data_IF_401565408799
#
_entry.id   IF_401565408799
#
_cell.length_a   1.000
_cell.length_b   1.000
_cell.length_c   1.000
_cell.angle_alpha   90.00
_cell.angle_beta   90.00
_cell.angle_gamma   90.00
#
_symmetry.space_group_name_H-M   'P 1'
#
loop_
_entity.id
_entity.type
_entity.pdbx_description
1 polymer ?
#
# COMPACT_ATOMS: atom_id res chain seq x y z
N UNK A 1 19.37 -0.98 14.34
CA UNK A 1 18.65 -1.19 13.14
C UNK A 1 19.23 -2.56 12.31
N UNK A 2 17.63 -3.80 12.70
CA UNK A 2 18.45 -5.40 12.58
C UNK A 2 19.22 -5.25 11.00
N UNK A 3 19.89 -6.33 10.84
CA UNK A 3 20.70 -6.57 9.53
C UNK A 3 19.50 -6.56 8.32
N UNK A 4 18.93 -6.70 8.37
CA UNK A 4 18.03 -7.04 7.22
C UNK A 4 17.16 -5.64 6.79
N UNK A 5 16.82 -4.81 7.73
CA UNK A 5 16.37 -3.73 7.70
C UNK A 5 17.37 -2.77 7.03
N UNK A 6 18.68 -2.91 7.26
CA UNK A 6 19.57 -2.08 6.85
C UNK A 6 19.61 -2.42 5.55
N UNK A 7 19.25 -4.01 5.10
CA UNK A 7 20.05 -4.39 3.77
C UNK A 7 18.81 -3.74 2.69
N UNK A 8 17.50 -3.75 3.14
CA UNK A 8 16.77 -3.47 2.08
C UNK A 8 16.60 -2.06 2.07
N UNK A 9 16.96 -1.32 2.97
CA UNK A 9 17.04 0.03 2.45
C UNK A 9 17.80 0.38 1.46
N UNK A 10 19.72 -0.26 1.80
CA UNK A 10 20.07 -0.18 1.27
C UNK A 10 20.12 -0.72 -0.45
N UNK A 11 19.57 -1.38 -0.49
CA UNK A 11 18.89 -1.98 -1.65
C UNK A 11 17.82 -1.05 -2.22
N UNK A 12 17.49 -0.17 -1.72
CA UNK A 12 16.31 0.39 -2.13
C UNK A 12 16.75 2.42 -2.65
N UNK A 13 18.29 1.99 -2.33
CA UNK A 13 18.83 3.72 -2.57
C UNK A 13 19.51 4.62 -1.18
N UNK A 14 19.20 3.52 -0.08
CA UNK A 14 19.94 3.99 1.34
C UNK A 14 19.20 5.27 1.95
N UNK A 15 18.96 4.94 3.24
CA UNK A 15 18.33 6.03 4.32
C UNK A 15 18.79 7.67 3.89
N UNK A 16 19.90 8.12 3.81
CA UNK A 16 20.06 9.32 3.51
C UNK A 16 19.54 9.89 2.72
N UNK A 17 19.26 9.30 1.15
CA UNK A 17 18.41 9.60 0.17
C UNK A 17 16.99 9.74 0.31
N UNK A 18 16.49 9.04 1.01
CA UNK A 18 14.94 8.91 1.06
C UNK A 18 14.90 10.54 1.89
N UNK A 19 15.62 10.48 3.28
CA UNK A 19 15.74 11.09 3.66
C UNK A 19 15.55 13.02 3.00
N UNK A 20 15.72 12.91 2.06
CA UNK A 20 16.11 14.00 1.12
C UNK A 20 15.37 13.65 -0.24
N UNK A 21 14.37 13.21 -0.32
CA UNK A 21 13.57 12.81 -1.43
C UNK A 21 12.29 13.55 -0.38
N UNK A 22 10.83 14.26 -1.51
CA UNK A 22 10.00 14.75 -1.22
C UNK A 22 9.02 14.25 -1.34
N UNK A 23 8.48 13.86 -3.05
CA UNK A 23 7.64 13.45 -3.60
C UNK A 23 7.92 12.25 -4.38
N UNK A 24 6.84 10.91 -4.72
CA UNK A 24 6.89 10.05 -5.56
C UNK A 24 5.72 10.72 -6.37
N UNK A 25 5.72 11.22 -7.14
CA UNK A 25 5.09 10.93 -8.74
C UNK A 25 4.40 9.67 -9.43
N UNK A 26 3.43 8.99 -9.49
CA UNK A 26 3.40 7.82 -10.67
C UNK A 26 1.51 8.00 -11.68
N UNK A 27 1.38 7.23 -12.53
CA UNK A 27 0.27 6.52 -13.17
C UNK A 27 0.37 5.47 -12.38
N UNK A 28 -0.65 5.14 -12.46
CA UNK A 28 -1.37 3.44 -11.25
C UNK A 28 -2.52 3.05 -12.18
N UNK A 29 -2.30 2.08 -12.44
CA UNK A 29 -3.92 1.00 -12.49
C UNK A 29 -3.89 0.74 -11.81
N UNK A 30 -5.87 0.85 -11.81
CA UNK A 30 -6.07 -0.17 -10.40
C UNK A 30 -7.14 -1.25 -11.26
N UNK A 31 -7.16 -2.79 -10.57
CA UNK A 31 -7.86 -3.52 -11.35
C UNK A 31 -8.43 -4.54 -10.23
N UNK A 32 -9.37 -5.59 -10.90
CA UNK A 32 -9.60 -6.77 -9.84
C UNK A 32 -10.70 -5.96 -9.39
N UNK A 33 -11.78 -7.43 -9.38
CA UNK A 33 -13.11 -7.33 -8.73
C UNK A 33 -13.54 -6.71 -7.62
N UNK A 34 -12.04 -6.63 -7.02
CA UNK A 34 -12.64 -6.19 -5.32
C UNK A 34 -13.50 -4.49 -5.07
N UNK A 35 -13.09 -3.75 -5.87
CA UNK A 35 -14.20 -2.61 -6.18
C UNK A 35 -15.32 -2.33 -6.06
N UNK A 36 -15.63 -2.95 -7.06
CA UNK A 36 -17.20 -3.65 -7.33
C UNK A 36 -17.89 -4.33 -6.38
N UNK A 37 -17.43 -5.19 -5.19
CA UNK A 37 -17.63 -5.60 -4.52
C UNK A 37 -17.80 -4.66 -2.98
N UNK A 38 -16.95 -3.96 -3.23
CA UNK A 38 -17.32 -2.90 -2.25
C UNK A 38 -18.33 -1.42 -2.60
N UNK A 39 -19.08 -1.86 -3.89
CA UNK A 39 -20.06 -0.97 -4.43
C UNK A 39 -19.55 0.35 -5.29
N UNK A 40 -18.39 0.03 -5.48
CA UNK A 40 -17.31 1.35 -6.28
C UNK A 40 -16.56 0.78 -7.42
N UNK A 41 -17.15 0.62 -8.44
CA UNK A 41 -16.92 -0.32 -9.46
C UNK A 41 -16.38 0.78 -10.75
N UNK A 42 -16.03 2.28 -10.17
CA UNK A 42 -15.61 3.26 -10.57
C UNK A 42 -14.27 3.72 -9.98
N UNK A 43 -13.82 2.75 -8.95
CA UNK A 43 -12.57 3.03 -8.47
C UNK A 43 -11.27 2.11 -8.99
N UNK A 44 -11.86 1.09 -10.26
CA UNK A 44 -11.18 0.57 -11.72
C UNK A 44 -10.83 1.38 -12.38
N UNK A 45 -9.36 1.31 -13.07
CA UNK A 45 -9.02 2.47 -14.09
C UNK A 45 -7.48 2.79 -13.57
N UNK A 46 -7.58 4.23 -14.21
CA UNK A 46 -6.10 5.28 -13.96
C UNK A 46 -5.91 6.28 -13.37
N UNK A 47 -5.23 6.22 -12.51
CA UNK A 47 -5.16 7.69 -11.64
C UNK A 47 -3.66 8.14 -11.69
N UNK A 48 -3.84 9.15 -11.89
CA UNK A 48 -2.14 10.03 -11.78
C UNK A 48 -2.41 10.59 -9.85
N UNK A 49 -1.04 9.95 -9.39
CA UNK A 49 -0.53 9.97 -7.68
C UNK A 49 0.36 10.72 -7.15
N UNK A 50 0.41 11.26 -6.36
CA UNK A 50 1.24 12.11 -6.11
C UNK A 50 1.64 11.95 -4.37
N UNK A 51 2.71 11.60 -3.98
CA UNK A 51 2.73 10.80 -2.42
C UNK A 51 3.93 11.40 -1.80
N UNK A 52 3.35 11.92 -1.05
CA UNK A 52 4.27 13.31 0.15
C UNK A 52 5.52 11.93 0.90
N UNK A 53 6.87 11.90 0.96
CA UNK A 53 7.94 10.92 1.38
C UNK A 53 7.53 10.98 2.58
N UNK A 54 7.51 11.81 2.96
CA UNK A 54 8.37 12.33 4.48
C UNK A 54 7.15 12.61 5.44
N UNK A 55 5.96 12.68 4.95
CA UNK A 55 4.49 12.42 5.72
C UNK A 55 3.69 11.48 4.89
N UNK A 56 2.42 10.79 6.08
CA UNK A 56 1.39 9.43 5.37
C UNK A 56 0.34 10.60 4.83
N UNK A 57 0.33 10.70 3.34
CA UNK A 57 -0.35 12.01 2.54
C UNK A 57 -0.62 11.44 1.09
N UNK A 58 -1.91 11.55 0.60
CA UNK A 58 -1.45 11.32 -0.83
C UNK A 58 -2.61 11.79 -1.85
N UNK A 59 -2.00 12.61 -2.51
CA UNK A 59 -2.94 12.61 -4.13
C UNK A 59 -3.36 12.07 -4.74
N UNK A 60 -4.45 11.29 -4.97
CA UNK A 60 -4.87 10.97 -6.60
C UNK A 60 -6.04 11.46 -7.16
N UNK A 61 -5.69 11.65 -8.77
CA UNK A 61 -6.63 12.30 -9.76
C UNK A 61 -6.72 10.91 -10.47
N UNK A 62 -8.69 10.64 -10.39
CA UNK A 62 -8.67 9.78 -11.86
C UNK A 62 -8.97 10.27 -12.53
N UNK A 63 -8.39 9.61 -13.60
CA UNK A 63 -8.42 10.14 -15.26
C UNK A 63 -9.92 10.03 -15.79
N UNK A 64 -10.50 8.76 -15.17
CA UNK A 64 -12.16 8.40 -15.80
C UNK A 64 -13.31 9.41 -15.04
N UNK A 65 -13.07 10.19 -13.74
CA UNK A 65 -14.49 10.50 -13.21
C UNK A 65 -13.89 12.10 -13.02
N UNK A 66 -12.78 12.21 -12.80
CA UNK A 66 -12.08 13.85 -12.82
C UNK A 66 -12.33 13.85 -11.04
N UNK A 67 -12.31 12.73 -10.43
CA UNK A 67 -12.01 13.31 -8.83
C UNK A 67 -11.00 12.91 -8.75
N UNK A 68 -10.76 14.01 -7.56
CA UNK A 68 -9.74 14.02 -6.75
C UNK A 68 -9.67 13.50 -5.20
N UNK A 69 -9.15 12.52 -4.82
CA UNK A 69 -8.62 12.02 -3.46
C UNK A 69 -7.57 12.45 -2.97
N UNK A 70 -8.11 13.39 -1.41
CA UNK A 70 -6.46 13.47 -1.04
C UNK A 70 -6.98 12.63 0.56
N UNK A 71 -5.94 12.01 0.79
CA UNK A 71 -5.72 11.32 2.20
C UNK A 71 -4.91 12.02 2.58
N UNK A 72 -4.97 12.20 4.34
CA UNK A 72 -4.25 12.86 4.99
C UNK A 72 -4.36 12.52 6.43
N UNK A 73 -2.58 11.69 7.15
CA UNK A 73 -3.11 10.93 8.32
C UNK A 73 -2.82 12.02 9.73
N UNK A 74 -2.11 13.02 9.29
CA UNK A 74 -1.92 14.52 10.19
C UNK A 74 -3.38 15.07 10.13
N UNK A 75 -4.07 15.30 9.62
CA UNK A 75 -5.47 15.82 9.79
C UNK A 75 -6.44 14.92 9.64
N UNK A 76 -6.14 13.39 10.15
CA UNK A 76 -6.85 12.32 9.84
C UNK A 76 -8.30 12.74 9.59
N UNK A 77 -7.76 12.35 8.12
CA UNK A 77 -8.87 12.98 6.92
C UNK A 77 -8.78 12.32 5.96
N UNK A 78 -9.85 11.92 4.56
CA UNK A 78 -10.02 12.21 3.36
C UNK A 78 -11.08 13.17 3.06
N UNK A 79 -11.05 13.46 1.63
CA UNK A 79 -11.24 14.04 0.95
C UNK A 79 -11.39 13.46 -0.73
N UNK A 80 -12.88 13.82 -0.72
CA UNK A 80 -13.05 13.39 -2.58
C UNK A 80 -13.68 14.23 -3.32
N UNK A 81 -13.09 15.07 -4.52
CA UNK A 81 -13.75 16.17 -4.93
C UNK A 81 -14.21 16.03 -6.11
N UNK A 82 -15.45 16.23 -7.12
CA UNK A 82 -15.65 16.39 -8.40
C UNK A 82 -14.99 16.97 -9.53
N UNK A 83 -15.08 16.87 -10.53
CA UNK A 83 -14.16 17.40 -11.75
C UNK A 83 -14.50 18.84 -11.54
N UNK A 84 -15.50 19.46 -10.97
CA UNK A 84 -16.20 20.96 -11.25
C UNK A 84 -15.75 21.37 -9.47
N UNK A 85 -14.92 20.47 -8.78
CA UNK A 85 -14.20 21.27 -6.90
C UNK A 85 -15.42 20.91 -6.37
N UNK A 86 -16.33 20.53 -6.56
CA UNK A 86 -18.00 20.18 -5.68
C UNK A 86 -17.46 19.08 -4.38
N UNK A 87 -17.57 19.19 -3.40
CA UNK A 87 -17.03 18.16 -1.97
C UNK A 87 -18.42 17.07 -2.46
N UNK A 88 -17.63 15.35 -2.81
CA UNK A 88 -18.34 14.41 -2.49
C UNK A 88 -18.26 13.52 -1.69
N UNK A 89 -17.04 14.15 -0.50
CA UNK A 89 -17.38 13.54 0.47
C UNK A 89 -16.00 13.74 1.29
N UNK A 90 -16.27 13.68 2.48
CA UNK A 90 -15.31 14.52 3.60
C UNK A 90 -15.67 13.49 5.15
N UNK A 91 -14.44 12.58 4.97
CA UNK A 91 -14.41 11.78 6.07
C UNK A 91 -13.51 12.17 7.00
N UNK A 92 -13.70 12.61 8.01
CA UNK A 92 -12.98 12.60 9.55
C UNK A 92 -12.60 10.97 10.13
N UNK A 93 -11.74 11.03 10.47
CA UNK A 93 -11.27 9.92 11.37
C UNK A 93 -11.51 8.54 11.29
N UNK A 94 -11.05 8.30 9.33
CA UNK A 94 -11.85 7.41 8.56
C UNK A 94 -11.91 5.66 9.09
N UNK A 95 -10.38 5.84 9.85
CA UNK A 95 -10.70 4.06 10.91
C UNK A 95 -11.44 3.86 11.26
N UNK A 96 -12.19 4.97 12.07
CA UNK A 96 -13.43 4.27 12.88
C UNK A 96 -14.74 4.38 12.06
N UNK A 97 -14.74 4.75 10.75
CA UNK A 97 -15.81 4.65 9.86
C UNK A 97 -16.09 3.06 9.58
N UNK A 98 -14.95 2.00 10.14
CA UNK A 98 -15.03 0.67 9.55
C UNK A 98 -15.48 -0.28 11.14
N UNK A 99 -15.93 0.01 12.21
CA UNK A 99 -16.40 -0.29 13.31
C UNK A 99 -17.25 -0.85 12.67
N UNK A 100 -16.97 -2.49 13.15
CA UNK A 100 -18.03 -3.69 12.96
C UNK A 100 -18.62 -3.86 11.33
N UNK A 101 -17.68 -3.70 9.97
CA UNK A 101 -17.57 -4.32 9.03
C UNK A 101 -16.42 -5.27 8.61
N UNK A 102 -17.42 -5.89 8.17
CA UNK A 102 -16.96 -7.10 7.81
C UNK A 102 -16.86 -7.29 5.89
N UNK A 103 -15.62 -8.52 5.61
CA UNK A 103 -15.36 -8.37 4.30
C UNK A 103 -16.74 -8.14 2.93
N UNK A 104 -17.95 -8.61 3.42
CA UNK A 104 -19.09 -8.46 2.24
C UNK A 104 -19.71 -7.19 2.75
N UNK A 105 -19.78 -6.56 3.51
CA UNK A 105 -19.97 -5.00 3.85
C UNK A 105 -19.38 -4.10 2.74
N UNK A 106 -20.45 -3.12 2.35
CA UNK A 106 -20.33 -2.45 1.03
C UNK A 106 -19.58 -0.95 1.68
N UNK A 107 -19.38 -0.14 1.41
CA UNK A 107 -18.50 0.93 1.59
C UNK A 107 -19.32 2.69 1.02
N UNK A 108 -18.67 3.02 1.81
CA UNK A 108 -19.02 4.86 1.32
C UNK A 108 -18.02 5.27 0.20
N UNK A 109 -18.56 6.32 -0.18
CA UNK A 109 -17.02 7.01 -1.21
C UNK A 109 -15.91 7.10 -0.71
N UNK A 110 -15.96 7.66 0.73
CA UNK A 110 -14.73 8.12 1.90
C UNK A 110 -14.26 7.12 2.27
N UNK A 111 -14.98 5.85 2.26
CA UNK A 111 -14.42 4.79 2.96
C UNK A 111 -13.40 4.05 1.78
N UNK A 112 -13.76 4.21 0.46
CA UNK A 112 -12.91 3.31 -0.32
C UNK A 112 -11.79 4.32 -0.95
N UNK A 113 -12.20 5.42 -0.81
CA UNK A 113 -11.44 6.29 -0.81
C UNK A 113 -9.94 6.55 0.10
N UNK A 114 -10.25 6.29 1.36
CA UNK A 114 -9.14 5.87 2.41
C UNK A 114 -8.35 4.83 2.52
N UNK A 115 -9.49 3.68 1.72
CA UNK A 115 -8.49 2.17 1.69
C UNK A 115 -7.84 2.69 0.99
N UNK A 116 -7.74 2.82 -0.47
CA UNK A 116 -6.57 3.26 -1.53
C UNK A 116 -6.01 4.21 -1.68
N UNK A 117 -6.02 5.14 -0.66
CA UNK A 117 -5.40 6.19 -0.30
C UNK A 117 -3.97 5.91 0.51
N UNK A 118 -4.00 4.89 1.77
CA UNK A 118 -3.58 4.70 2.48
C UNK A 118 -2.61 3.55 1.93
N UNK A 119 -3.01 2.38 1.12
CA UNK A 119 -2.62 1.52 0.48
C UNK A 119 -1.57 1.71 -0.11
N UNK A 120 -2.11 2.92 -1.15
CA UNK A 120 -1.14 3.06 -2.25
C UNK A 120 0.21 3.99 -1.59
N UNK A 121 -0.12 4.81 -0.79
CA UNK A 121 0.91 5.06 -0.14
C UNK A 121 2.16 4.79 0.29
N UNK A 122 1.47 3.73 1.27
CA UNK A 122 2.21 2.64 2.00
C UNK A 122 2.90 1.61 0.64
N UNK A 123 2.91 1.61 -0.59
CA UNK A 123 3.33 0.73 -1.70
C UNK A 123 4.74 1.63 -2.28
N UNK A 124 4.45 3.01 -1.72
CA UNK A 124 5.25 4.32 -2.68
C UNK A 124 6.82 4.38 -1.42
N UNK A 125 6.14 4.66 -0.31
CA UNK A 125 7.33 4.35 0.61
C UNK A 125 7.62 3.63 1.14
N UNK A 126 7.43 2.00 1.25
CA UNK A 126 8.11 1.13 1.46
C UNK A 126 9.46 1.20 0.90
N UNK A 127 10.85 0.74 1.26
CA UNK A 127 10.74 0.54 2.54
C UNK A 127 11.21 1.58 4.20
N UNK A 128 11.12 3.16 3.49
CA UNK A 128 11.49 3.88 3.65
C UNK A 128 10.63 4.09 5.46
N UNK A 129 9.43 3.88 5.10
CA UNK A 129 8.67 4.01 6.51
C UNK A 129 8.80 3.25 7.42
N UNK A 130 10.08 2.23 7.36
CA UNK A 130 10.45 1.11 8.41
C UNK A 130 11.63 2.06 9.01
N UNK A 131 12.10 3.17 8.63
CA UNK A 131 12.71 3.80 9.80
C UNK A 131 11.75 5.31 10.60
N UNK A 132 10.51 5.16 10.52
CA UNK A 132 9.75 6.24 11.03
C UNK A 132 9.58 5.81 12.46
N UNK A 133 9.65 6.67 13.61
CA UNK A 133 9.64 7.28 14.70
C UNK A 133 8.48 5.93 15.37
N UNK A 134 8.51 5.24 16.06
CA UNK A 134 7.61 4.01 16.93
C UNK A 134 7.61 2.65 15.84
N UNK A 135 7.88 2.63 14.96
CA UNK A 135 8.03 1.74 13.63
C UNK A 135 9.09 0.34 14.27
N UNK A 136 8.43 -1.11 14.67
CA UNK A 136 9.76 -1.99 14.75
C UNK A 136 9.48 -2.98 14.37
N UNK A 137 11.01 -3.38 13.27
CA UNK A 137 10.82 -4.23 12.39
C UNK A 137 11.88 -5.10 12.92
N UNK A 138 12.03 -6.77 12.96
CA UNK A 138 12.86 -7.53 12.98
C UNK A 138 12.44 -8.53 12.20
N UNK A 139 14.01 -9.49 11.84
CA UNK A 139 13.65 -10.72 11.23
C UNK A 139 13.21 -11.78 11.84
N UNK A 140 12.43 -12.70 11.23
CA UNK A 140 11.93 -13.67 11.45
C UNK A 140 12.12 -14.75 10.60
N UNK A 141 11.78 -16.27 10.74
CA UNK A 141 12.00 -17.53 9.95
C UNK A 141 11.89 -17.41 8.97
N UNK A 142 12.91 -17.60 7.35
CA UNK A 142 12.55 -17.47 6.24
C UNK A 142 11.57 -18.28 5.81
N UNK A 143 11.04 -17.45 4.59
CA UNK A 143 10.01 -18.37 4.12
C UNK A 143 10.30 -19.43 2.48
N UNK A 144 9.87 -20.36 2.13
CA UNK A 144 10.11 -21.23 1.48
C UNK A 144 9.03 -21.36 0.50
N UNK A 145 8.87 -20.74 -1.06
CA UNK A 145 8.03 -20.88 -1.48
C UNK A 145 8.26 -20.88 -3.07
N UNK A 146 7.53 -21.96 -4.45
CA UNK A 146 8.23 -22.50 -5.42
C UNK A 146 9.41 -22.43 -5.95
N UNK A 147 10.24 -22.97 -4.78
CA UNK A 147 12.05 -23.23 -4.82
C UNK A 147 12.59 -21.82 -4.18
N UNK A 148 11.93 -21.01 -4.52
CA UNK A 148 13.01 -19.25 -3.68
C UNK A 148 12.76 -19.99 -2.15
N UNK A 149 13.62 -18.91 -1.56
CA UNK A 149 14.02 -18.77 -0.13
C UNK A 149 14.35 -17.31 -0.01
N UNK A 150 12.98 -16.50 0.83
CA UNK A 150 12.75 -15.08 1.08
C UNK A 150 12.96 -14.70 2.42
N UNK A 151 14.16 -13.91 3.02
CA UNK A 151 14.11 -13.45 4.17
C UNK A 151 13.00 -12.48 4.65
N UNK A 152 12.63 -12.67 6.08
CA UNK A 152 11.01 -12.50 6.43
C UNK A 152 11.48 -11.31 7.71
N UNK A 153 10.88 -9.96 7.43
CA UNK A 153 10.72 -9.12 7.75
C UNK A 153 9.16 -8.90 8.89
N UNK A 154 9.21 -9.23 10.22
CA UNK A 154 7.98 -8.36 10.61
C UNK A 154 8.21 -7.71 11.24
N UNK A 155 7.15 -6.08 10.41
CA UNK A 155 7.24 -5.29 10.57
C UNK A 155 5.61 -4.73 11.82
N UNK A 156 6.00 -3.92 12.89
CA UNK A 156 4.85 -3.82 13.66
C UNK A 156 4.80 -2.25 13.66
N UNK A 157 3.31 -1.36 13.06
CA UNK A 157 3.53 0.18 13.33
C UNK A 157 2.81 0.83 14.33
N UNK A 158 3.02 1.96 14.84
CA UNK A 158 2.30 2.70 15.97
C UNK A 158 1.10 3.42 14.85
N UNK A 159 -0.23 3.19 16.26
CA UNK A 159 -1.14 3.62 15.90
C UNK A 159 -1.41 4.80 15.19
N UNK A 160 -0.14 5.66 15.74
CA UNK A 160 -0.07 7.12 14.32
C UNK A 160 0.44 7.10 12.93
N UNK A 161 0.57 5.62 12.32
CA UNK A 161 0.54 5.53 10.90
C UNK A 161 -0.70 4.47 10.58
N UNK A 162 -1.26 4.67 9.52
CA UNK A 162 -2.68 4.02 9.14
C UNK A 162 -2.11 3.14 8.00
N UNK A 163 -2.22 1.49 8.63
CA UNK A 163 -1.47 0.71 7.76
C UNK A 163 -2.94 -0.20 7.74
N UNK A 164 -2.61 -1.76 6.77
CA UNK A 164 -3.55 -2.65 6.58
C UNK A 164 -3.84 -3.11 7.99
N UNK A 165 -2.90 -3.53 8.51
CA UNK A 165 -3.02 -4.23 10.45
C UNK A 165 -1.90 -3.51 11.00
N UNK A 166 -1.56 -3.65 12.51
CA UNK A 166 -0.76 -3.24 13.10
C UNK A 166 0.59 -4.41 12.74
N UNK A 167 0.52 -5.40 12.47
CA UNK A 167 2.03 -6.11 11.82
C UNK A 167 1.69 -6.85 10.57
N UNK A 168 2.52 -6.53 9.91
CA UNK A 168 2.58 -7.04 9.04
C UNK A 168 3.63 -7.90 8.03
N UNK A 169 3.81 -8.88 7.18
CA UNK A 169 5.06 -9.35 7.19
C UNK A 169 5.61 -9.01 5.86
N UNK A 170 7.19 -8.90 5.29
CA UNK A 170 7.66 -8.70 4.46
C UNK A 170 9.08 -9.52 3.96
N UNK A 171 8.55 -9.62 2.68
CA UNK A 171 9.69 -11.09 2.16
C UNK A 171 10.05 -10.54 1.09
N UNK A 172 11.62 -10.66 1.49
CA UNK A 172 12.44 -10.37 0.81
C UNK A 172 13.47 -11.66 -0.02
N UNK A 173 13.65 -11.20 -1.35
CA UNK A 173 14.80 -12.09 -1.92
C UNK A 173 16.18 -11.50 -1.59
N UNK A 174 17.30 -12.43 -1.96
CA UNK A 174 18.37 -12.53 -1.69
C UNK A 174 19.11 -10.96 -2.34
N UNK A 175 18.63 -10.13 -3.23
CA UNK A 175 19.24 -9.27 -3.71
C UNK A 175 18.16 -7.48 -2.86
N UNK A 176 17.46 -8.02 -2.00
CA UNK A 176 16.88 -7.32 -0.90
C UNK A 176 15.36 -6.56 -1.65
N UNK A 177 15.07 -7.00 -2.49
CA UNK A 177 13.96 -7.04 -3.03
C UNK A 177 12.59 -7.32 -2.80
N UNK A 178 11.13 -6.48 -2.29
CA UNK A 178 10.05 -6.97 -2.24
C UNK A 178 9.56 -8.02 -3.18
N UNK A 179 8.98 -9.16 -2.88
CA UNK A 179 8.51 -10.56 -3.35
C UNK A 179 7.41 -10.71 -2.95
N UNK A 180 6.92 -10.76 -1.49
CA UNK A 180 5.37 -10.77 -0.81
C UNK A 180 5.46 -10.10 0.41
N UNK A 181 4.35 -9.55 0.54
CA UNK A 181 3.55 -8.46 1.61
C UNK A 181 2.69 -9.83 2.20
N UNK A 182 2.30 -10.03 3.22
CA UNK A 182 0.98 -10.16 3.87
C UNK A 182 0.79 -9.38 4.70
N UNK A 183 -0.56 -9.63 4.90
CA UNK A 183 -1.28 -8.60 6.15
C UNK A 183 -2.88 -9.34 6.41
N UNK A 184 -3.51 -8.43 7.07
CA UNK A 184 -5.00 -8.62 7.02
C UNK A 184 -6.02 -7.21 7.41
N UNK A 185 -6.61 -7.10 6.61
CA UNK A 185 -7.31 -5.48 6.56
C UNK A 185 -8.18 -5.31 7.42
N UNK A 186 -7.38 -4.92 8.97
CA UNK A 186 -8.85 -3.99 9.76
C UNK A 186 -10.01 -3.90 9.12
N UNK A 187 -9.77 -2.78 8.08
CA UNK A 187 -10.73 -2.34 7.44
C UNK A 187 -11.56 -3.04 6.79
N UNK A 188 -11.34 -4.21 6.59
CA UNK A 188 -12.32 -5.06 5.44
C UNK A 188 -12.24 -6.26 6.49
N UNK A 189 -12.46 -6.31 7.36
CA UNK A 189 -12.95 -8.00 8.18
C UNK A 189 -12.11 -8.54 8.30
N UNK A 190 -10.37 -8.33 8.68
CA UNK A 190 -9.45 -9.02 8.84
C UNK A 190 -9.06 -10.04 8.35
N UNK A 191 -9.60 -9.98 6.42
CA UNK A 191 -9.42 -11.11 5.98
C UNK A 191 -8.04 -11.10 5.35
N UNK A 192 -6.74 -12.39 5.84
CA UNK A 192 -5.87 -12.83 5.19
C UNK A 192 -5.49 -12.48 3.98
N UNK A 193 -4.12 -11.60 3.63
CA UNK A 193 -3.72 -11.49 1.95
C UNK A 193 -2.72 -11.55 1.72
N UNK A 194 -2.16 -12.40 0.75
CA UNK A 194 -0.80 -12.65 0.25
C UNK A 194 -0.69 -11.66 -1.01
N UNK A 195 0.35 -10.45 -0.54
CA UNK A 195 0.25 -9.38 -1.92
C UNK A 195 1.88 -9.51 -2.36
N UNK A 196 1.77 -9.87 -3.94
CA UNK A 196 3.03 -10.58 -4.36
C UNK A 196 3.03 -9.35 -5.68
N UNK A 197 4.52 -8.68 -5.09
CA UNK A 197 5.03 -8.13 -6.17
C UNK A 197 5.79 -8.64 -7.40
N UNK A 198 5.19 -8.80 -8.60
CA UNK A 198 5.58 -9.36 -9.93
C UNK A 198 6.75 -8.82 -10.42
N UNK A 199 6.96 -7.33 -10.60
CA UNK A 199 7.81 -6.40 -11.53
C UNK A 199 8.43 -5.36 -10.64
N UNK A 200 9.49 -5.14 -11.01
CA UNK A 200 10.10 -3.74 -10.39
C UNK A 200 10.88 -3.20 -11.53
N UNK A 201 10.83 -1.86 -11.34
CA UNK A 201 11.33 -0.95 -12.73
C UNK A 201 12.94 -0.03 -11.75
N UNK A 202 13.48 0.15 -11.82
CA UNK A 202 14.49 1.44 -11.42
C UNK A 202 14.32 2.57 -11.65
N UNK A 203 13.90 3.46 -10.61
CA UNK A 203 13.96 4.45 -10.97
C UNK A 203 14.64 5.72 -10.47
N UNK A 204 16.02 6.01 -11.01
CA UNK A 204 16.95 7.01 -10.97
C UNK A 204 17.75 6.18 -9.31
N UNK A 205 17.97 5.10 -9.94
CA UNK A 205 18.59 4.17 -8.94
C UNK A 205 17.84 3.56 -7.88
N UNK A 206 16.49 4.05 -7.40
CA UNK A 206 15.46 2.85 -6.73
C UNK A 206 14.53 2.01 -7.44
N UNK A 207 14.98 0.78 -6.95
CA UNK A 207 13.81 0.02 -7.26
C UNK A 207 12.70 0.37 -6.34
N UNK A 208 11.65 -0.23 -7.39
CA UNK A 208 10.04 0.26 -7.27
C UNK A 208 9.20 -0.63 -7.63
N UNK A 209 8.26 -1.29 -6.80
CA UNK A 209 7.57 -2.37 -7.08
C UNK A 209 6.33 -1.58 -8.06
N UNK A 210 6.23 -2.19 -9.61
CA UNK A 210 5.87 -1.61 -10.36
C UNK A 210 4.30 -3.00 -10.86
N UNK A 211 4.26 -3.77 -10.46
CA UNK A 211 3.15 -4.91 -10.96
C UNK A 211 2.92 -5.73 -9.58
N UNK A 212 1.47 -5.76 -8.98
CA UNK A 212 1.08 -6.16 -7.54
C UNK A 212 0.17 -6.82 -7.61
N UNK A 213 -0.29 -8.15 -7.43
CA UNK A 213 -1.32 -8.84 -7.90
C UNK A 213 -1.48 -8.85 -5.97
N UNK A 214 -2.75 -8.79 -5.51
CA UNK A 214 -3.09 -8.98 -4.72
C UNK A 214 -4.10 -10.61 -3.99
N UNK A 215 -3.79 -11.39 -3.56
CA UNK A 215 -4.45 -12.44 -3.04
C UNK A 215 -5.01 -13.06 -1.77
N UNK A 216 -5.96 -13.58 -1.54
CA UNK A 216 -6.62 -14.22 -0.27
C UNK A 216 -5.09 -15.16 -0.33
N UNK A 217 -5.07 -15.07 1.33
CA UNK A 217 -4.12 -16.36 2.10
C UNK A 217 -5.00 -17.57 2.55
N UNK A 218 -4.31 -18.57 2.51
CA UNK A 218 -4.57 -19.31 3.54
C UNK A 218 -4.28 -19.79 4.80
N UNK A 219 -4.94 -20.75 5.96
CA UNK A 219 -4.14 -20.78 7.55
C UNK A 219 -2.77 -21.31 6.89
N UNK A 220 -2.52 -22.00 6.01
CA UNK A 220 -1.56 -22.58 5.85
C UNK A 220 -0.16 -21.44 5.02
N UNK A 221 -0.30 -20.25 4.83
CA UNK A 221 0.63 -19.24 4.64
C UNK A 221 -0.23 -19.48 3.17
N UNK A 222 -0.57 -19.92 2.58
CA UNK A 222 -0.31 -20.59 0.97
C UNK A 222 -1.26 -19.07 0.14
N UNK A 223 -1.20 -18.59 -0.59
CA UNK A 223 -2.02 -17.96 -1.67
C UNK A 223 -3.35 -18.60 -2.62
N UNK A 224 -3.97 -18.28 -2.36
CA UNK A 224 -5.24 -18.40 -3.57
C UNK A 224 -5.38 -17.72 -4.67
N UNK A 225 -4.31 -18.83 -5.46
CA UNK A 225 -3.98 -18.26 -6.85
C UNK A 225 -5.30 -18.44 -8.18
N UNK A 226 -6.41 -18.70 -7.98
CA UNK A 226 -7.36 -19.04 -8.02
C UNK A 226 -8.32 -17.40 -8.47
N UNK A 227 -8.05 -16.59 -7.59
CA UNK A 227 -8.69 -15.33 -7.64
C UNK A 227 -7.60 -14.28 -7.36
N UNK A 228 -8.13 -12.92 -8.31
CA UNK A 228 -6.89 -11.63 -7.79
C UNK A 228 -8.29 -10.79 -7.49
N UNK A 229 -8.31 -10.30 -6.18
CA UNK A 229 -9.07 -9.37 -6.01
C UNK A 229 -8.55 -8.46 -6.77
N UNK A 230 -7.66 -7.44 -6.31
CA UNK A 230 -7.00 -6.44 -6.79
C UNK A 230 -5.65 -6.69 -7.42
N UNK A 231 -5.21 -5.79 -8.40
CA UNK A 231 -4.50 -5.74 -8.83
C UNK A 231 -3.80 -3.79 -9.29
N UNK A 232 -2.97 -3.77 -9.12
CA UNK A 232 -2.09 -2.34 -9.28
C UNK A 232 -0.73 -2.30 -10.10
N UNK A 233 -0.91 -1.69 -10.66
CA UNK A 233 0.44 -1.40 -12.13
C UNK A 233 0.60 -0.26 -11.98
N UNK A 234 2.18 0.22 -12.08
CA UNK A 234 2.73 1.61 -11.57
C UNK A 234 3.23 1.95 -13.04
N UNK A 235 3.34 2.66 -13.78
CA UNK A 235 4.02 3.56 -14.26
C UNK A 235 4.45 4.86 -14.49
N UNK A 236 5.39 5.76 -15.37
CA UNK A 236 5.64 7.21 -15.39
C UNK A 236 5.99 7.49 -14.53
N UNK A 237 6.68 6.76 -13.56
CA UNK A 237 7.34 6.99 -12.03
C UNK A 237 8.35 8.35 -11.95
N UNK A 238 8.14 9.17 -10.98
CA UNK A 238 9.40 10.25 -10.86
C UNK A 238 9.39 10.60 -9.40
N UNK A 239 10.56 10.51 -9.07
CA UNK A 239 11.07 10.74 -7.53
C UNK A 239 12.30 12.29 -7.32
N UNK A 240 11.40 12.88 -6.31
CA UNK A 240 11.82 14.17 -6.16
C UNK A 240 12.43 14.01 -4.60
#
# INVERSE_FOLDING_TARGET
MNDLVSRVLEAHGGLERWKNLSTLTARIAYGGPFWEFKGHADFVGDDLVEADLQKERLVQHQQSTGRTVVFDREQDRVTVTGADGDVLADLHRPRSAFTGYTPETPWNLGQIAYFRGYATWHYLVEPYIFTWAGVEAHEIEPWTENGEKWRVLSVTYPPSIHTHNATQLYYYDDSGLLRRLDYQPDVNGQTPVAHYIRAHEVVDGIPVATKRHIHTRNEDGTPDLSWVPITVDLSDITIK
#
